data_IF_383617143995
#
_entry.id   IF_383617143995
#
_cell.length_a   1.000
_cell.length_b   1.000
_cell.length_c   1.000
_cell.angle_alpha   90.00
_cell.angle_beta   90.00
_cell.angle_gamma   90.00
#
_symmetry.space_group_name_H-M   'P 1'
#
loop_
_entity.id
_entity.type
_entity.pdbx_description
1 polymer ?
#
# COMPACT_ATOMS: atom_id res chain seq x y z
N UNK A 1 -15.18 5.19 -14.63
CA UNK A 1 -16.35 4.96 -13.69
C UNK A 1 -16.31 3.67 -12.86
N UNK A 2 -15.42 2.43 -13.42
CA UNK A 2 -15.27 1.62 -12.61
C UNK A 2 -14.52 1.51 -11.22
N UNK A 3 -13.21 2.60 -11.30
CA UNK A 3 -12.64 2.37 -9.87
C UNK A 3 -13.20 3.22 -9.09
N UNK A 4 -14.24 4.00 -8.97
CA UNK A 4 -15.26 4.66 -8.42
C UNK A 4 -15.96 3.63 -7.47
N UNK A 5 -16.27 2.79 -8.08
CA UNK A 5 -17.51 2.20 -7.25
C UNK A 5 -16.79 1.17 -6.69
N UNK A 6 -15.57 0.22 -6.63
CA UNK A 6 -14.98 -0.04 -5.56
C UNK A 6 -14.60 0.62 -4.95
N UNK A 7 -14.16 1.72 -4.46
CA UNK A 7 -13.91 2.94 -3.34
C UNK A 7 -14.62 2.74 -2.74
N UNK A 8 -15.93 2.88 -3.22
CA UNK A 8 -17.37 3.23 -2.63
C UNK A 8 -17.50 2.13 -1.36
N UNK A 9 -17.41 0.61 -2.33
CA UNK A 9 -17.78 -0.86 -2.34
C UNK A 9 -16.65 -0.78 -0.63
N UNK A 10 -15.47 -0.91 -0.71
CA UNK A 10 -14.57 -0.86 -0.06
C UNK A 10 -14.87 0.25 0.71
N UNK A 11 -15.24 1.51 1.18
CA UNK A 11 -15.22 2.17 2.22
C UNK A 11 -16.51 1.89 3.03
N UNK A 12 -17.44 1.75 2.14
CA UNK A 12 -18.96 1.46 3.33
C UNK A 12 -19.20 -0.19 3.46
N UNK A 13 -17.96 -1.37 2.63
CA UNK A 13 -17.87 -2.70 3.97
C UNK A 13 -16.67 -2.54 4.82
N UNK A 14 -15.76 -1.43 5.26
CA UNK A 14 -15.07 -1.24 6.13
C UNK A 14 -15.96 -0.51 7.13
N UNK A 15 -16.68 0.77 6.48
CA UNK A 15 -17.52 1.11 8.14
C UNK A 15 -18.47 0.25 8.73
N UNK A 16 -19.23 -0.67 7.80
CA UNK A 16 -19.59 -1.69 8.51
C UNK A 16 -19.19 -2.37 9.58
N UNK A 17 -17.91 -3.24 8.98
CA UNK A 17 -17.41 -4.27 9.55
C UNK A 17 -16.89 -3.37 11.15
N UNK A 18 -16.17 -1.85 11.19
CA UNK A 18 -15.55 -1.49 11.72
C UNK A 18 -16.79 -1.08 12.82
N UNK A 19 -18.21 -0.80 12.52
CA UNK A 19 -19.25 -0.71 13.53
C UNK A 19 -19.66 -2.22 14.33
N UNK A 20 -19.81 -3.07 13.67
CA UNK A 20 -20.11 -4.41 13.78
C UNK A 20 -18.82 -4.50 14.75
N UNK A 21 -17.43 -4.66 15.43
CA UNK A 21 -16.35 -4.24 16.06
C UNK A 21 -15.73 -5.57 15.94
N UNK A 22 -15.68 -5.86 14.53
CA UNK A 22 -14.16 -6.76 13.60
C UNK A 22 -13.52 -5.76 13.69
N UNK A 23 -11.56 -6.42 14.33
CA UNK A 23 -10.77 -5.84 14.50
C UNK A 23 -10.02 -5.03 13.17
N UNK A 24 -9.44 -3.88 13.24
CA UNK A 24 -8.85 -3.10 12.20
C UNK A 24 -8.00 -3.95 11.31
N UNK A 25 -7.85 -5.13 11.46
CA UNK A 25 -6.55 -5.81 10.70
C UNK A 25 -7.31 -6.79 9.80
N UNK A 26 -8.70 -7.40 10.41
CA UNK A 26 -9.61 -8.12 9.85
C UNK A 26 -10.96 -7.41 8.97
N UNK A 27 -11.16 -6.12 9.09
CA UNK A 27 -11.81 -5.35 8.60
C UNK A 27 -11.83 -4.54 7.19
N UNK A 28 -9.66 -4.42 7.43
CA UNK A 28 -9.80 -3.54 6.31
C UNK A 28 -8.84 -4.79 5.17
N UNK A 29 -8.77 -5.76 5.80
CA UNK A 29 -8.12 -6.65 4.60
C UNK A 29 -9.34 -7.27 4.06
N UNK A 30 -10.74 -7.53 4.73
CA UNK A 30 -11.96 -8.35 4.05
C UNK A 30 -13.06 -7.12 3.39
N UNK A 31 -12.53 -5.63 3.63
CA UNK A 31 -12.97 -5.01 2.69
C UNK A 31 -12.23 -4.54 1.26
N UNK A 32 -10.96 -4.40 1.52
CA UNK A 32 -10.52 -4.91 0.20
C UNK A 32 -10.51 -5.76 -0.70
N UNK A 33 -10.50 -7.21 -0.34
CA UNK A 33 -10.13 -7.99 -0.83
C UNK A 33 -12.00 -8.34 -1.59
N UNK A 34 -12.65 -7.69 -0.65
CA UNK A 34 -14.16 -7.49 -1.46
C UNK A 34 -14.41 -6.21 -2.63
N UNK A 35 -13.52 -4.90 -2.47
CA UNK A 35 -13.88 -4.46 -3.79
C UNK A 35 -12.79 -4.99 -4.66
N UNK A 36 -11.26 -5.40 -4.68
CA UNK A 36 -10.72 -6.12 -5.50
C UNK A 36 -11.50 -7.24 -6.07
N UNK A 37 -12.44 -8.12 -5.60
CA UNK A 37 -12.94 -9.34 -5.98
C UNK A 37 -14.05 -8.67 -7.25
N UNK A 38 -14.85 -7.06 -6.75
CA UNK A 38 -16.09 -6.62 -7.67
C UNK A 38 -14.71 -5.92 -8.86
N UNK A 39 -13.95 -5.09 -8.63
CA UNK A 39 -13.17 -4.91 -10.33
C UNK A 39 -12.87 -5.97 -10.97
N UNK A 40 -12.28 -6.89 -10.18
CA UNK A 40 -12.08 -8.38 -10.95
C UNK A 40 -13.29 -8.75 -12.06
N UNK A 41 -14.78 -9.01 -11.20
CA UNK A 41 -15.62 -9.45 -11.68
C UNK A 41 -16.21 -7.93 -12.89
N UNK A 42 -15.78 -6.66 -12.58
CA UNK A 42 -16.48 -5.82 -13.88
C UNK A 42 -15.71 -6.11 -14.61
N UNK A 43 -14.32 -6.39 -14.60
CA UNK A 43 -13.06 -6.53 -15.47
C UNK A 43 -13.16 -7.40 -16.34
N UNK A 44 -14.13 -8.51 -15.75
CA UNK A 44 -14.09 -9.76 -16.26
C UNK A 44 -15.48 -9.70 -17.30
N UNK A 45 -16.36 -9.87 -16.93
CA UNK A 45 -17.93 -9.27 -17.54
C UNK A 45 -17.72 -7.93 -19.13
N UNK A 46 -16.44 -7.32 -18.59
CA UNK A 46 -16.42 -6.04 -19.51
C UNK A 46 -15.20 -7.22 -20.97
N UNK A 47 -14.49 -8.00 -20.72
CA UNK A 47 -13.79 -8.83 -21.31
C UNK A 47 -14.42 -9.28 -22.40
N UNK A 48 -15.39 -9.36 -22.74
CA UNK A 48 -16.33 -10.48 -24.01
C UNK A 48 -16.12 -11.02 -25.07
N UNK A 49 -15.64 -11.91 -25.12
CA UNK A 49 -15.29 -12.87 -26.62
C UNK A 49 -13.82 -13.41 -27.35
N UNK A 50 -13.04 -11.86 -27.16
CA UNK A 50 -11.98 -11.24 -27.62
C UNK A 50 -11.02 -11.05 -26.67
N UNK A 51 -10.39 -12.68 -26.34
CA UNK A 51 -9.35 -12.21 -25.19
C UNK A 51 -7.91 -12.06 -26.43
N UNK A 52 -7.19 -10.63 -26.07
CA UNK A 52 -6.38 -10.54 -26.52
C UNK A 52 -5.19 -11.16 -26.61
N UNK A 53 -4.01 -11.26 -26.89
CA UNK A 53 -2.75 -12.53 -26.83
C UNK A 53 -2.11 -11.89 -25.96
N UNK A 54 -2.04 -10.60 -24.88
CA UNK A 54 -1.54 -10.61 -23.62
C UNK A 54 -2.12 -10.63 -22.23
N UNK A 55 -3.15 -11.16 -22.39
CA UNK A 55 -4.33 -11.16 -21.27
C UNK A 55 -3.40 -11.58 -19.94
N UNK A 56 -2.80 -12.47 -19.66
CA UNK A 56 -1.85 -13.18 -18.53
C UNK A 56 -1.33 -11.96 -18.30
N UNK A 57 -0.72 -11.57 -19.18
CA UNK A 57 0.61 -10.28 -18.60
C UNK A 57 -0.53 -9.12 -17.76
N UNK A 58 -1.92 -8.73 -18.27
CA UNK A 58 -2.24 -7.66 -17.97
C UNK A 58 -2.89 -7.91 -16.76
N UNK A 59 -3.00 -9.25 -16.34
CA UNK A 59 -3.95 -9.76 -14.97
C UNK A 59 -2.69 -9.75 -13.92
N UNK A 60 -1.51 -10.21 -14.38
CA UNK A 60 -0.11 -10.03 -13.47
C UNK A 60 -0.06 -8.50 -13.19
N UNK A 61 -0.10 -7.63 -14.03
CA UNK A 61 -0.01 -6.07 -13.34
C UNK A 61 -1.22 -5.84 -12.59
N UNK A 62 -2.23 -6.47 -13.33
CA UNK A 62 -3.20 -5.80 -12.27
C UNK A 62 -3.38 -5.90 -10.69
N UNK A 63 -3.31 -7.74 -10.65
CA UNK A 63 -2.64 -7.99 -9.18
C UNK A 63 -1.63 -6.93 -8.61
N UNK A 64 -0.30 -6.79 -9.27
CA UNK A 64 0.71 -6.26 -8.97
C UNK A 64 0.43 -4.77 -8.38
N UNK A 65 -0.79 -3.92 -9.03
CA UNK A 65 -1.10 -2.89 -8.93
C UNK A 65 -2.19 -2.64 -7.66
N UNK A 66 -3.09 -3.78 -7.28
CA UNK A 66 -3.92 -4.56 -6.38
C UNK A 66 -3.13 -4.59 -4.71
N UNK A 67 -1.68 -4.96 -4.93
CA UNK A 67 -0.69 -4.94 -4.15
C UNK A 67 -0.27 -4.22 -3.30
N UNK A 68 -0.31 -3.43 -4.27
CA UNK A 68 0.49 -1.74 -4.21
C UNK A 68 -0.27 -0.95 -3.75
N UNK A 69 -1.74 -0.32 -3.99
CA UNK A 69 -2.42 0.13 -3.81
C UNK A 69 -3.00 -0.19 -2.17
N UNK A 70 -3.35 -2.01 -2.11
CA UNK A 70 -3.22 -2.47 -1.17
C UNK A 70 -2.34 -1.69 0.35
N UNK A 71 -0.87 -1.97 0.18
CA UNK A 71 -0.17 -1.38 0.58
C UNK A 71 0.12 0.09 1.35
N UNK A 72 -0.67 1.19 0.27
CA UNK A 72 -0.12 2.22 0.93
C UNK A 72 -1.86 2.49 1.38
N UNK A 73 -2.81 2.10 1.07
CA UNK A 73 -4.55 2.31 1.66
C UNK A 73 -4.04 1.67 3.04
N UNK A 74 -3.25 0.82 3.14
CA UNK A 74 -3.28 -0.35 4.71
C UNK A 74 -2.56 0.75 5.33
N UNK A 75 -1.20 1.49 5.07
CA UNK A 75 -0.45 2.30 5.63
C UNK A 75 -0.88 3.35 6.21
N UNK A 76 -1.76 3.59 5.18
CA UNK A 76 -2.37 5.35 5.21
C UNK A 76 -3.46 5.31 6.68
N UNK A 77 -4.26 3.75 6.51
CA UNK A 77 -5.71 3.50 7.56
C UNK A 77 -5.03 3.36 8.95
N UNK A 78 -3.34 2.53 9.17
CA UNK A 78 -2.77 2.27 10.21
C UNK A 78 -2.27 3.67 10.58
N UNK A 79 -1.44 4.91 10.06
CA UNK A 79 -1.26 6.16 10.49
C UNK A 79 -2.36 7.00 11.30
N UNK A 80 -3.57 6.85 10.66
CA UNK A 80 -4.46 7.76 10.83
C UNK A 80 -5.39 6.68 12.30
N UNK A 81 -5.19 6.10 12.22
CA UNK A 81 -5.92 5.07 13.26
C UNK A 81 -5.44 5.04 14.41
N UNK A 82 -4.20 4.44 14.02
CA UNK A 82 -3.42 4.09 15.32
C UNK A 82 -2.43 4.88 15.71
N UNK A 83 -1.55 5.76 14.89
CA UNK A 83 -0.45 6.84 15.48
C UNK A 83 -1.18 8.10 15.74
N UNK A 84 -2.26 8.12 14.78
CA UNK A 84 -2.76 9.85 15.07
C UNK A 84 -3.98 9.35 16.13
N UNK A 85 -4.24 8.66 16.37
CA UNK A 85 -5.82 8.44 17.53
C UNK A 85 -7.29 8.53 16.36
N UNK A 86 -7.16 8.52 15.29
CA UNK A 86 -8.40 8.94 14.47
C UNK A 86 -9.53 7.48 14.44
N UNK A 87 -11.10 8.31 14.68
CA UNK A 87 -11.74 7.52 14.53
C UNK A 87 -11.59 6.58 13.42
N UNK A 88 -11.89 4.76 13.17
CA UNK A 88 -11.60 3.87 11.97
C UNK A 88 -12.23 4.26 10.63
N UNK A 89 -13.31 4.77 11.34
CA UNK A 89 -14.74 5.32 9.90
C UNK A 89 -14.43 6.79 9.21
N UNK A 90 -13.86 7.60 10.23
CA UNK A 90 -12.96 8.74 9.28
C UNK A 90 -11.82 8.71 8.77
N UNK A 91 -10.82 7.00 8.99
CA UNK A 91 -9.51 7.53 8.70
C UNK A 91 -9.43 6.27 7.11
N UNK A 92 -10.32 5.60 7.06
CA UNK A 92 -10.89 5.38 6.02
C UNK A 92 -10.92 6.13 4.87
N UNK A 93 -11.87 6.93 4.56
CA UNK A 93 -11.71 7.73 3.61
C UNK A 93 -10.39 8.55 2.76
N UNK A 94 -9.14 8.79 3.36
CA UNK A 94 -8.26 9.52 3.30
C UNK A 94 -7.43 7.97 2.36
N UNK A 95 -7.47 6.95 3.49
CA UNK A 95 -6.63 5.51 3.06
C UNK A 95 -7.17 5.12 1.85
N UNK A 96 -8.71 5.33 1.22
CA UNK A 96 -9.37 4.80 0.02
C UNK A 96 -8.56 5.66 -0.66
N UNK A 97 -8.76 7.08 -0.87
CA UNK A 97 -8.26 7.71 -1.73
C UNK A 97 -7.04 7.70 -1.61
N UNK A 98 -6.00 7.27 -1.26
CA UNK A 98 -4.60 7.28 -1.20
C UNK A 98 -4.77 5.72 -1.94
N UNK A 99 -5.26 4.30 -2.23
CA UNK A 99 -5.25 3.43 -2.64
C UNK A 99 -5.72 3.58 -4.18
N UNK A 100 -6.91 4.19 -3.96
CA UNK A 100 -7.18 4.27 -5.87
C UNK A 100 -6.86 5.27 -6.30
N UNK A 101 -5.98 6.42 -5.91
CA UNK A 101 -4.47 6.84 -6.39
C UNK A 101 -3.37 6.02 -6.94
N UNK A 102 -3.55 5.44 -6.27
CA UNK A 102 -2.22 4.24 -6.43
C UNK A 102 -2.69 3.25 -7.75
N UNK A 103 -3.76 2.62 -7.22
CA UNK A 103 -4.49 1.54 -8.30
C UNK A 103 -4.67 2.06 -9.50
N UNK A 104 -5.50 3.58 -9.52
CA UNK A 104 -5.54 4.05 -10.73
C UNK A 104 -4.53 4.32 -11.82
N UNK A 105 -3.39 5.07 -11.16
CA UNK A 105 -2.49 4.92 -11.53
C UNK A 105 -1.12 4.20 -12.38
N UNK A 106 -1.34 3.01 -11.27
CA UNK A 106 -0.62 1.77 -11.63
C UNK A 106 -1.36 1.08 -12.76
N UNK A 107 -2.43 0.62 -12.59
CA UNK A 107 -3.64 -0.07 -14.07
C UNK A 107 -3.32 0.75 -15.24
N UNK A 108 -3.86 2.11 -14.95
CA UNK A 108 -3.95 3.04 -16.38
C UNK A 108 -2.62 3.09 -17.02
N UNK A 109 -0.88 3.08 -15.89
CA UNK A 109 0.24 3.02 -16.81
C UNK A 109 0.56 1.64 -17.65
N UNK A 110 0.08 0.37 -16.96
CA UNK A 110 0.44 -0.69 -17.05
C UNK A 110 0.14 -1.09 -18.02
N UNK A 111 -1.72 -1.06 -17.79
CA UNK A 111 -2.71 -2.06 -18.65
C UNK A 111 -3.18 -1.79 -20.02
N UNK A 112 -3.59 0.15 -19.73
CA UNK A 112 -4.52 0.55 -20.95
C UNK A 112 -3.54 1.75 -21.90
N UNK A 113 -2.55 2.46 -21.33
CA UNK A 113 -1.59 2.78 -21.92
C UNK A 113 -1.40 2.73 -23.52
N UNK A 114 -1.62 2.99 -24.52
CA UNK A 114 -0.73 2.21 -25.74
C UNK A 114 0.25 2.78 -26.04
N UNK A 115 1.39 1.80 -26.23
CA UNK A 115 2.94 2.38 -26.25
C UNK A 115 3.14 3.22 -27.95
N UNK A 116 2.17 4.28 -27.76
CA UNK A 116 2.24 4.90 -28.85
C UNK A 116 3.16 6.00 -29.06
N UNK A 117 4.45 6.33 -28.21
CA UNK A 117 5.30 7.62 -27.63
C UNK A 117 6.91 6.40 -28.04
N UNK A 118 7.61 7.38 -28.18
CA UNK A 118 8.91 6.82 -28.11
C UNK A 118 9.36 5.88 -26.40
N UNK A 119 10.00 4.62 -26.61
CA UNK A 119 9.72 3.60 -25.44
C UNK A 119 10.84 4.06 -24.39
N UNK A 120 11.55 5.31 -24.61
CA UNK A 120 12.42 6.26 -23.64
C UNK A 120 11.23 6.86 -22.72
N UNK A 121 10.33 7.45 -23.11
CA UNK A 121 9.46 7.99 -22.31
C UNK A 121 8.74 7.62 -21.34
N UNK A 122 8.27 6.22 -21.93
CA UNK A 122 7.43 5.58 -21.08
C UNK A 122 8.50 5.04 -19.61
N UNK A 123 9.57 4.28 -20.06
CA UNK A 123 10.05 3.94 -18.78
C UNK A 123 10.62 5.12 -17.95
N UNK A 124 10.43 6.02 -17.77
CA UNK A 124 11.26 7.79 -17.02
C UNK A 124 9.54 7.98 -16.62
N UNK A 125 8.58 8.13 -17.25
CA UNK A 125 7.22 8.15 -16.39
C UNK A 125 6.90 6.99 -15.47
N UNK A 126 7.10 6.01 -15.91
CA UNK A 126 7.35 4.62 -14.74
C UNK A 126 7.82 4.88 -13.16
N UNK A 127 9.28 5.05 -13.92
CA UNK A 127 10.07 5.54 -12.93
C UNK A 127 10.01 6.89 -11.80
N UNK A 128 9.33 7.66 -12.36
CA UNK A 128 8.95 8.37 -11.53
C UNK A 128 7.90 7.95 -10.72
N UNK A 129 7.01 7.77 -11.27
CA UNK A 129 5.45 7.00 -10.43
C UNK A 129 6.09 5.93 -9.78
N UNK A 130 6.93 5.40 -9.90
CA UNK A 130 7.54 4.52 -8.94
C UNK A 130 7.90 5.08 -7.89
N UNK A 131 9.35 6.11 -8.12
CA UNK A 131 10.16 6.69 -6.86
C UNK A 131 8.93 7.70 -6.25
N UNK A 132 7.92 8.41 -6.58
CA UNK A 132 7.03 9.03 -6.31
C UNK A 132 5.84 7.90 -4.96
N UNK A 133 5.72 6.62 -5.42
CA UNK A 133 5.05 5.80 -4.75
C UNK A 133 6.07 5.52 -3.81
N UNK A 134 7.15 4.79 -3.83
CA UNK A 134 7.96 4.41 -2.53
C UNK A 134 8.52 5.92 -2.01
N UNK A 135 8.39 6.95 -2.14
CA UNK A 135 8.56 7.77 -1.22
C UNK A 135 7.41 8.34 -0.56
N UNK A 136 6.11 8.02 -1.28
CA UNK A 136 4.55 7.89 -0.27
C UNK A 136 4.72 6.80 0.85
N UNK A 137 5.08 5.71 0.31
CA UNK A 137 5.15 4.25 1.18
C UNK A 137 5.91 4.76 2.74
N UNK A 138 7.25 5.48 2.23
CA UNK A 138 8.44 5.63 3.44
C UNK A 138 8.09 6.70 4.47
N UNK A 139 6.98 7.40 3.70
CA UNK A 139 6.66 8.89 4.66
C UNK A 139 5.58 8.28 5.38
N UNK A 140 4.52 7.19 4.84
CA UNK A 140 3.70 6.81 5.51
C UNK A 140 3.93 5.94 6.45
N UNK A 141 5.22 4.96 6.14
CA UNK A 141 5.81 3.91 7.20
C UNK A 141 6.43 4.41 8.46
N UNK A 142 7.01 6.23 8.26
CA UNK A 142 7.55 6.38 9.16
C UNK A 142 7.11 6.36 10.40
N UNK A 143 8.00 5.58 11.31
CA UNK A 143 7.89 6.03 12.58
C UNK A 143 6.60 4.45 13.03
N UNK A 144 6.27 3.86 12.26
CA UNK A 144 5.28 3.43 12.23
C UNK A 144 5.59 2.05 12.80
N UNK A 145 6.99 1.56 12.40
CA UNK A 145 7.51 0.66 13.02
C UNK A 145 8.18 0.65 14.16
N UNK A 146 8.34 0.17 15.10
CA UNK A 146 8.85 0.20 16.58
C UNK A 146 10.49 -0.18 16.12
N UNK A 147 11.42 0.24 16.98
CA UNK A 147 12.84 0.49 16.62
C UNK A 147 13.12 -1.13 17.41
N UNK A 148 13.72 -2.25 16.51
CA UNK A 148 13.89 -3.55 17.23
C UNK A 148 15.07 -2.83 18.17
N UNK A 149 15.04 -3.78 20.28
CA UNK A 149 15.57 -3.22 21.02
C UNK A 149 17.48 -3.18 20.78
N UNK A 150 17.99 -4.28 19.93
CA UNK A 150 19.01 -4.39 18.86
C UNK A 150 19.20 -2.97 17.54
N UNK A 151 18.42 -2.42 17.29
CA UNK A 151 18.18 -1.28 16.59
C UNK A 151 18.69 0.29 17.51
N UNK A 152 17.86 -0.16 18.62
CA UNK A 152 17.81 1.30 19.73
C UNK A 152 19.13 1.39 20.00
N UNK A 153 19.86 -0.32 20.53
CA UNK A 153 21.10 0.07 21.39
C UNK A 153 21.71 0.56 19.89
N UNK A 154 22.17 -0.19 18.37
CA UNK A 154 22.88 1.02 17.48
C UNK A 154 23.10 2.12 17.52
N UNK A 155 21.45 2.36 17.41
CA UNK A 155 21.35 4.22 17.09
C UNK A 155 21.51 4.87 18.05
N UNK A 156 21.43 4.51 19.30
CA UNK A 156 22.13 5.07 20.55
C UNK A 156 23.60 5.39 20.73
N UNK A 157 24.16 4.16 20.26
CA UNK A 157 25.93 4.67 20.12
C UNK A 157 26.19 5.04 18.61
N UNK A 158 25.36 4.99 17.37
CA UNK A 158 25.58 5.86 16.07
C UNK A 158 25.63 7.40 16.57
N UNK A 159 24.77 7.59 17.54
CA UNK A 159 24.89 9.12 18.07
C UNK A 159 25.64 9.18 18.97
N UNK A 160 26.69 8.80 19.75
CA UNK A 160 27.49 8.98 20.43
C UNK A 160 29.05 8.06 19.98
N UNK A 161 29.58 8.38 18.95
CA UNK A 161 30.22 7.78 18.62
C UNK A 161 31.85 8.29 19.12
N UNK A 162 32.57 6.93 20.54
CA UNK A 162 33.49 6.79 20.77
C UNK A 162 34.84 6.02 20.16
N UNK A 163 35.61 6.11 20.59
CA UNK A 163 36.96 5.23 20.07
C UNK A 163 37.10 4.35 20.15
N UNK A 164 36.58 3.79 21.82
CA UNK A 164 36.84 2.61 22.76
C UNK A 164 35.94 1.55 22.03
N UNK A 165 35.43 1.33 20.53
CA UNK A 165 34.21 0.80 20.32
C UNK A 165 34.09 -0.30 19.86
N UNK A 166 35.27 -0.86 19.72
CA UNK A 166 35.16 -2.43 18.85
C UNK A 166 36.04 -3.36 20.24
N UNK A 167 36.18 -2.46 21.32
CA UNK A 167 37.14 -3.43 22.75
C UNK A 167 36.14 -4.22 23.36
N UNK A 168 34.90 -4.96 22.71
CA UNK A 168 33.98 -5.68 23.41
C UNK A 168 32.65 -5.25 24.54
N UNK A 169 31.61 -5.65 23.70
CA UNK A 169 30.21 -5.18 24.80
C UNK A 169 30.46 -5.41 26.13
N UNK A 170 29.50 -4.95 27.24
CA UNK A 170 29.56 -5.10 28.63
C UNK A 170 29.08 -6.18 28.44
N UNK A 171 29.30 -7.18 29.58
CA UNK A 171 29.28 -8.31 29.93
C UNK A 171 28.03 -7.97 31.22
N UNK A 172 27.15 -8.75 30.10
CA UNK A 172 25.89 -8.79 30.82
C UNK A 172 26.11 -10.08 31.97
N UNK A 173 25.97 -9.53 33.41
CA UNK A 173 26.23 -10.05 34.93
C UNK A 173 25.18 -10.33 35.27
N UNK A 174 24.36 -11.53 35.51
CA UNK A 174 23.22 -11.72 36.06
C UNK A 174 23.17 -11.90 37.54
N UNK A 175 22.56 -10.62 38.61
CA UNK A 175 22.50 -11.02 40.08
C UNK A 175 21.11 -10.79 40.48
#
# INVERSE_FOLDING_TARGET
>A
MAASGAAIVDVTAFALLSLAGVSLEVAQASSFSLAVAVDVAILWRARGTTAAANADLRIGAAVVCALLAYALRAGVLSLLALQWGWPPPVSIVPAALAGALAGGLGVGHVAFVPRTGDPATGWRAAALLGIAYLLALRLVYLGQLELIPQEAYYWNYAQHLDIGYLDHPPLYRPG
#
